data_IF_913416041071
#
_entry.id   IF_913416041071
#
_cell.length_a   1.000
_cell.length_b   1.000
_cell.length_c   1.000
_cell.angle_alpha   90.00
_cell.angle_beta   90.00
_cell.angle_gamma   90.00
#
_symmetry.space_group_name_H-M   'P 1'
#
loop_
_entity.id
_entity.type
_entity.pdbx_description
1 polymer ?
#
# COMPACT_ATOMS: atom_id res chain seq x y z
N UNK A 1 10.14 23.58 3.18
CA UNK A 1 8.40 22.74 2.70
C UNK A 1 8.45 21.54 3.98
N UNK A 2 8.30 21.40 4.96
CA UNK A 2 8.20 20.20 6.01
C UNK A 2 6.96 19.13 5.85
N UNK A 3 7.13 18.10 5.45
CA UNK A 3 6.69 16.77 4.81
C UNK A 3 7.05 16.00 5.76
N UNK A 4 6.29 15.64 6.95
CA UNK A 4 6.07 14.05 7.70
C UNK A 4 5.27 13.27 6.66
N UNK A 5 6.18 12.08 6.48
CA UNK A 5 5.97 10.51 6.36
C UNK A 5 6.13 9.53 7.43
N UNK A 6 4.47 9.01 7.68
CA UNK A 6 3.82 8.52 8.78
C UNK A 6 3.89 7.10 8.59
N UNK A 7 4.67 5.98 9.58
CA UNK A 7 4.16 4.35 9.32
C UNK A 7 3.45 4.04 10.37
N UNK A 8 2.50 3.72 10.64
CA UNK A 8 1.70 2.94 11.59
C UNK A 8 2.13 1.57 11.40
N UNK A 9 2.46 1.17 12.82
CA UNK A 9 1.95 -0.20 12.90
C UNK A 9 1.46 -0.74 13.16
N UNK A 10 0.58 -1.26 11.80
CA UNK A 10 -0.94 -2.01 11.63
C UNK A 10 -0.66 -3.27 12.60
N UNK A 11 -1.46 -3.65 13.20
CA UNK A 11 -1.62 -5.13 13.09
C UNK A 11 -1.94 -5.98 11.61
N UNK A 12 -2.15 -7.12 11.36
CA UNK A 12 -2.18 -7.27 9.88
C UNK A 12 -3.97 -7.83 10.12
N UNK A 13 -4.77 -7.44 10.89
CA UNK A 13 -6.31 -7.79 11.03
C UNK A 13 -6.61 -6.13 11.37
N UNK A 14 -6.04 -4.86 11.54
CA UNK A 14 -6.46 -3.58 11.96
C UNK A 14 -6.15 -2.71 10.88
N UNK A 15 -6.45 -3.20 9.47
CA UNK A 15 -7.22 -1.75 8.59
C UNK A 15 -8.14 -0.93 8.64
N UNK A 16 -9.38 -1.61 9.93
CA UNK A 16 -10.48 -1.05 10.26
C UNK A 16 -9.63 0.60 11.35
N UNK A 17 -9.20 0.78 11.40
CA UNK A 17 -7.83 2.04 12.17
C UNK A 17 -7.54 2.92 11.23
N UNK A 18 -7.17 2.94 10.39
CA UNK A 18 -6.65 3.40 9.17
C UNK A 18 -7.53 5.19 9.11
N UNK A 19 -8.85 4.64 8.88
CA UNK A 19 -9.65 5.73 8.94
C UNK A 19 -10.06 7.10 10.29
N UNK A 20 -9.42 6.33 11.42
CA UNK A 20 -9.37 7.22 12.71
C UNK A 20 -8.05 7.77 13.06
N UNK A 21 -6.86 6.77 12.48
CA UNK A 21 -5.61 7.71 12.29
C UNK A 21 -5.39 8.75 11.53
N UNK A 22 -5.88 8.65 10.60
CA UNK A 22 -6.13 9.71 8.86
C UNK A 22 -7.23 10.95 9.76
N UNK A 23 -8.11 10.73 10.15
CA UNK A 23 -9.16 11.28 11.23
C UNK A 23 -7.94 12.63 12.28
N UNK A 24 -7.03 11.53 12.73
CA UNK A 24 -6.11 12.49 13.97
C UNK A 24 -5.50 13.05 12.95
N UNK A 25 -4.85 13.11 11.94
CA UNK A 25 -3.67 13.80 11.39
C UNK A 25 -4.47 14.90 10.53
N UNK A 26 -5.47 14.99 10.38
CA UNK A 26 -6.92 15.84 9.68
C UNK A 26 -7.11 16.83 10.99
N UNK A 27 -6.68 16.60 12.29
CA UNK A 27 -6.60 17.89 12.86
C UNK A 27 -5.59 18.22 13.15
N UNK A 28 -4.36 18.16 12.00
CA UNK A 28 -3.48 19.13 12.34
C UNK A 28 -2.88 19.91 11.36
N UNK A 29 -3.56 19.26 10.06
CA UNK A 29 -3.27 19.74 8.58
C UNK A 29 -4.46 19.04 7.73
N UNK A 30 -5.10 19.80 6.78
CA UNK A 30 -6.26 18.91 5.72
C UNK A 30 -5.74 18.11 4.25
N UNK A 31 -4.13 18.28 4.30
CA UNK A 31 -3.29 18.03 3.74
C UNK A 31 -2.44 16.99 3.12
N UNK A 32 -3.46 15.95 3.52
CA UNK A 32 -2.28 14.48 3.55
C UNK A 32 -3.16 13.94 2.86
N UNK A 33 -1.66 13.09 2.05
CA UNK A 33 -1.65 12.11 1.37
C UNK A 33 -1.45 10.29 1.73
N UNK A 34 -2.94 9.76 1.87
CA UNK A 34 -3.11 8.09 2.31
C UNK A 34 -2.16 7.52 1.67
N UNK A 35 -1.61 6.23 2.01
CA UNK A 35 -0.41 5.54 1.08
C UNK A 35 -0.50 4.70 1.74
N UNK A 36 -1.60 3.41 1.84
CA UNK A 36 -2.21 2.04 2.21
C UNK A 36 -0.80 1.25 2.03
N UNK A 37 -0.48 0.19 2.44
CA UNK A 37 -1.46 -0.11 3.90
C UNK A 37 -0.79 0.58 5.44
N UNK A 38 0.01 1.22 5.61
CA UNK A 38 0.40 1.48 6.43
C UNK A 38 0.96 2.96 6.49
N UNK A 39 0.95 3.81 5.75
CA UNK A 39 1.77 4.82 5.49
C UNK A 39 0.95 6.38 5.31
N UNK A 40 1.50 7.52 5.42
CA UNK A 40 0.54 8.66 5.11
C UNK A 40 1.58 9.44 4.94
N UNK A 41 1.35 10.32 3.80
CA UNK A 41 2.53 12.09 3.96
C UNK A 41 1.34 12.75 4.76
N UNK A 42 1.80 14.00 5.35
CA UNK A 42 1.57 14.26 6.25
C UNK A 42 2.20 16.22 5.20
N UNK A 43 1.66 17.01 4.86
CA UNK A 43 2.72 18.57 4.80
C UNK A 43 1.66 19.24 5.74
N UNK A 44 2.78 19.93 6.63
CA UNK A 44 3.02 20.88 7.90
C UNK A 44 3.04 22.11 7.39
N UNK A 45 3.45 22.38 6.02
CA UNK A 45 3.71 24.00 5.82
C UNK A 45 2.49 25.15 6.59
N UNK A 46 1.30 24.82 6.73
CA UNK A 46 0.56 25.23 7.23
C UNK A 46 0.34 25.49 8.59
N UNK A 47 0.30 24.22 9.26
CA UNK A 47 0.31 23.80 10.56
C UNK A 47 1.47 24.55 11.50
N UNK A 48 2.78 24.23 10.70
CA UNK A 48 4.02 24.86 11.70
C UNK A 48 3.77 26.25 12.27
N UNK A 49 3.06 26.95 11.24
CA UNK A 49 3.08 28.43 10.77
C UNK A 49 1.57 28.98 12.39
N UNK A 50 0.84 27.93 11.87
CA UNK A 50 -0.39 28.20 12.62
C UNK A 50 -0.30 28.05 14.07
N UNK A 51 0.13 26.89 15.02
CA UNK A 51 0.43 26.35 15.87
C UNK A 51 1.99 26.57 16.77
N UNK A 52 2.57 27.18 15.59
CA UNK A 52 4.07 27.53 16.29
C UNK A 52 4.69 26.55 16.64
N UNK A 53 4.64 25.30 16.15
CA UNK A 53 5.06 23.94 16.40
C UNK A 53 6.09 23.43 15.12
N UNK A 54 7.56 22.36 15.82
CA UNK A 54 8.26 22.01 14.54
C UNK A 54 7.64 20.77 14.11
N UNK A 55 8.45 20.38 13.09
CA UNK A 55 8.68 18.40 12.83
C UNK A 55 8.33 17.76 13.72
N UNK A 56 9.43 18.06 14.45
CA UNK A 56 9.50 17.00 15.80
C UNK A 56 8.49 17.07 16.66
N UNK A 57 8.22 18.20 17.42
CA UNK A 57 6.64 18.27 17.87
C UNK A 57 5.80 17.76 17.23
N UNK A 58 5.28 17.70 16.75
CA UNK A 58 4.25 17.44 15.93
C UNK A 58 4.55 15.89 15.03
N UNK A 59 5.84 14.90 15.32
CA UNK A 59 5.93 13.88 14.94
C UNK A 59 5.35 13.08 16.65
N UNK A 60 6.28 14.05 17.98
CA UNK A 60 5.99 13.35 19.03
C UNK A 60 4.31 13.38 19.36
N UNK A 61 3.85 14.66 19.26
CA UNK A 61 2.25 14.34 19.52
C UNK A 61 1.30 13.68 18.58
N UNK A 62 2.06 13.62 17.38
CA UNK A 62 1.05 12.26 16.40
C UNK A 62 1.18 11.07 17.12
N UNK A 63 2.95 10.78 17.60
CA UNK A 63 2.74 9.29 18.11
C UNK A 63 2.12 9.07 19.44
N UNK A 64 2.07 9.99 19.89
CA UNK A 64 1.56 10.22 21.86
C UNK A 64 -0.05 10.00 21.20
N UNK A 65 -0.87 10.79 20.38
CA UNK A 65 -2.58 10.49 20.42
C UNK A 65 -2.74 9.16 19.80
N UNK A 66 -1.85 9.10 18.65
CA UNK A 66 -2.25 7.47 17.91
C UNK A 66 -1.85 6.48 18.88
N UNK A 67 -1.13 6.17 20.07
CA UNK A 67 -0.94 5.17 21.47
C UNK A 67 -1.70 5.37 21.80
N UNK A 68 -2.11 6.64 22.89
CA UNK A 68 -3.14 7.22 23.37
C UNK A 68 -4.68 6.51 22.90
N UNK A 69 -5.16 6.69 21.81
CA UNK A 69 -6.37 7.00 21.22
C UNK A 69 -6.67 5.58 20.43
N UNK A 70 -6.00 4.88 19.92
CA UNK A 70 -5.76 3.69 18.84
C UNK A 70 -5.05 2.15 19.56
N UNK A 71 -4.13 2.43 20.38
CA UNK A 71 -2.91 1.39 21.14
C UNK A 71 -1.80 1.06 19.51
N UNK A 72 -1.77 2.22 19.00
CA UNK A 72 -0.91 1.87 17.91
C UNK A 72 0.41 2.81 17.76
N UNK A 73 1.46 2.03 18.04
CA UNK A 73 2.77 3.23 17.53
C UNK A 73 3.23 3.21 16.40
N UNK A 74 3.79 4.33 15.71
CA UNK A 74 4.06 4.79 14.76
C UNK A 74 5.51 5.25 14.50
N UNK A 75 6.57 4.99 13.28
CA UNK A 75 7.68 5.60 13.21
C UNK A 75 7.71 6.28 11.94
N UNK A 76 8.51 7.54 12.44
CA UNK A 76 8.16 9.33 11.36
C UNK A 76 9.23 9.44 11.00
N UNK A 77 9.39 10.05 9.61
CA UNK A 77 10.37 10.59 8.49
C UNK A 77 10.04 11.92 8.60
N UNK A 78 10.90 12.95 8.62
CA UNK A 78 10.28 14.55 7.94
C UNK A 78 11.92 14.78 7.06
N UNK A 79 11.12 15.38 6.38
CA UNK A 79 11.76 16.07 5.62
C UNK A 79 11.61 17.07 4.47
N UNK A 80 12.21 18.18 3.92
CA UNK A 80 11.92 19.03 2.76
C UNK A 80 11.25 18.28 1.84
N UNK A 81 9.94 18.07 1.63
CA UNK A 81 9.45 17.09 0.51
C UNK A 81 8.80 16.12 0.54
N UNK A 82 8.22 15.15 -0.23
CA UNK A 82 7.56 13.61 0.19
C UNK A 82 9.05 12.74 -0.29
N UNK A 83 9.46 12.92 -0.71
CA UNK A 83 10.96 12.46 -1.41
C UNK A 83 11.98 11.85 -0.41
N UNK A 84 12.35 12.91 0.64
CA UNK A 84 13.34 13.18 1.43
C UNK A 84 12.57 12.51 2.69
N UNK A 85 11.48 12.62 2.97
CA UNK A 85 10.57 12.97 4.23
C UNK A 85 10.09 11.21 4.03
N UNK A 86 10.38 10.57 2.80
CA UNK A 86 10.10 8.65 3.11
C UNK A 86 11.19 7.95 3.07
N UNK A 87 12.76 8.61 2.80
CA UNK A 87 13.83 8.53 2.81
C UNK A 87 13.99 8.11 4.48
N UNK A 88 13.93 9.57 4.78
CA UNK A 88 13.96 9.40 6.60
C UNK A 88 13.28 8.24 7.22
N UNK A 89 12.10 8.09 6.85
CA UNK A 89 11.00 6.95 7.44
C UNK A 89 11.79 5.71 7.56
N UNK A 90 12.79 5.36 6.23
CA UNK A 90 13.47 4.11 6.21
C UNK A 90 14.41 3.58 7.39
N UNK A 91 14.63 5.12 7.81
CA UNK A 91 16.10 5.03 9.30
C UNK A 91 15.14 5.21 10.56
N UNK A 92 14.21 5.37 10.16
CA UNK A 92 12.91 6.16 11.32
C UNK A 92 12.20 4.94 12.32
N UNK A 93 12.36 4.50 13.45
CA UNK A 93 12.19 3.76 14.02
C UNK A 93 10.70 4.34 15.74
N UNK A 94 10.24 2.78 15.98
CA UNK A 94 9.11 3.79 16.78
C UNK A 94 9.53 4.63 17.72
N UNK A 95 8.65 5.83 18.40
CA UNK A 95 9.55 6.52 19.27
C UNK A 95 10.83 7.51 19.07
N UNK A 96 11.62 7.39 17.76
CA UNK A 96 12.57 8.24 17.12
C UNK A 96 11.84 8.86 16.00
N UNK A 97 11.88 10.07 15.65
CA UNK A 97 11.69 10.37 14.47
C UNK A 97 13.04 10.91 13.79
N UNK A 98 12.98 10.95 12.45
CA UNK A 98 14.18 11.02 11.72
C UNK A 98 13.73 11.82 10.74
N UNK A 99 14.81 13.35 11.09
CA UNK A 99 14.62 14.33 10.30
C UNK A 99 15.75 14.78 9.28
N UNK A 100 15.88 14.79 8.00
CA UNK A 100 16.74 15.24 7.26
C UNK A 100 16.44 17.19 6.85
N UNK A 101 17.23 17.66 7.69
CA UNK A 101 17.16 19.64 7.51
C UNK A 101 17.06 19.87 5.72
N UNK A 102 16.60 21.08 5.94
CA UNK A 102 15.93 21.62 4.79
C UNK A 102 17.52 22.45 3.76
N UNK A 103 18.87 22.34 4.59
CA UNK A 103 19.74 23.24 3.94
C UNK A 103 20.45 22.19 2.93
N UNK A 104 20.72 23.12 2.22
CA UNK A 104 21.25 22.26 0.37
C UNK A 104 22.52 20.76 0.95
N UNK A 105 22.94 21.54 1.38
CA UNK A 105 24.34 20.75 1.96
C UNK A 105 24.47 19.36 2.94
N UNK A 106 23.08 19.44 3.97
CA UNK A 106 22.88 18.35 4.71
C UNK A 106 22.12 17.25 4.32
N UNK A 107 21.39 17.65 2.87
CA UNK A 107 20.05 17.30 1.98
C UNK A 107 21.28 16.01 0.80
N UNK A 108 22.48 16.84 0.64
CA UNK A 108 23.48 16.43 -0.34
C UNK A 108 24.23 15.35 0.62
N UNK A 109 24.56 15.34 1.85
CA UNK A 109 25.46 14.77 2.68
C UNK A 109 24.49 13.69 3.41
N UNK A 110 22.82 13.69 3.14
CA UNK A 110 22.22 13.04 3.46
C UNK A 110 22.17 11.94 2.47
N UNK A 111 21.73 12.26 1.02
CA UNK A 111 21.94 11.41 -0.28
C UNK A 111 23.20 10.94 -0.43
N UNK A 112 24.43 11.09 -0.17
CA UNK A 112 25.42 11.24 -0.87
C UNK A 112 26.01 9.52 -0.75
N UNK A 113 25.69 9.25 0.22
CA UNK A 113 26.15 7.04 0.67
C UNK A 113 25.21 6.28 0.24
N UNK A 114 24.08 6.65 -0.33
CA UNK A 114 22.78 6.26 0.37
C UNK A 114 22.70 5.20 -1.30
N UNK A 115 22.16 3.93 -1.18
CA UNK A 115 22.12 3.34 -2.80
C UNK A 115 21.39 3.42 -3.72
N UNK A 116 21.80 3.81 -4.87
CA UNK A 116 20.69 4.41 -5.60
C UNK A 116 19.27 3.46 -5.68
N UNK A 117 19.03 2.85 -5.29
CA UNK A 117 17.51 1.68 -5.18
C UNK A 117 17.04 2.25 -4.50
N UNK A 118 17.26 3.16 -3.51
CA UNK A 118 16.57 3.84 -1.93
C UNK A 118 16.04 5.10 -3.03
N UNK A 119 16.39 6.15 -3.95
CA UNK A 119 15.24 6.89 -4.56
C UNK A 119 13.91 6.38 -4.83
N UNK A 120 12.70 7.16 -4.28
CA UNK A 120 11.78 6.78 -4.39
C UNK A 120 11.25 7.25 -6.27
N UNK A 121 11.04 6.09 -6.65
CA UNK A 121 10.83 6.25 -8.59
C UNK A 121 11.90 5.26 -8.93
N UNK A 122 13.11 4.76 -8.52
CA UNK A 122 13.84 4.20 -9.13
C UNK A 122 13.64 2.63 -9.23
N UNK A 123 13.33 2.10 -9.94
CA UNK A 123 12.86 0.53 -10.22
C UNK A 123 14.15 -0.28 -10.20
N UNK A 124 13.94 -1.28 -9.88
CA UNK A 124 14.86 -2.54 -9.78
C UNK A 124 15.56 -3.09 -10.58
N UNK A 125 15.03 -2.39 -11.96
CA UNK A 125 15.59 -2.93 -13.51
C UNK A 125 16.50 -1.51 -13.39
N UNK A 126 16.43 -0.48 -13.13
CA UNK A 126 16.78 1.04 -13.22
C UNK A 126 18.32 1.19 -12.46
N UNK A 127 17.66 0.72 -11.01
CA UNK A 127 18.99 0.20 -10.42
C UNK A 127 20.30 -0.48 -10.65
N UNK A 128 19.50 -1.51 -11.33
CA UNK A 128 20.38 -2.56 -11.76
C UNK A 128 21.54 -2.06 -12.77
N UNK A 129 20.88 -1.47 -14.16
CA UNK A 129 21.62 -0.98 -15.27
C UNK A 129 22.53 0.47 -14.98
N UNK A 130 22.33 1.37 -13.59
CA UNK A 130 23.03 2.24 -12.94
C UNK A 130 24.29 1.55 -12.39
N UNK A 131 24.19 0.73 -11.27
CA UNK A 131 25.11 -0.05 -11.00
C UNK A 131 26.23 -0.70 -11.70
N UNK A 132 25.67 -1.17 -13.25
CA UNK A 132 26.81 -1.78 -14.02
C UNK A 132 27.97 -0.66 -14.43
N UNK A 133 27.17 0.62 -14.63
CA UNK A 133 28.26 1.26 -15.06
C UNK A 133 28.67 2.51 -13.71
N UNK A 134 28.77 1.79 -12.53
CA UNK A 134 29.52 2.08 -11.66
C UNK A 134 28.61 3.41 -10.63
N UNK A 135 27.41 3.30 -11.09
CA UNK A 135 26.39 4.56 -10.51
C UNK A 135 25.58 3.92 -9.29
N UNK A 136 26.38 3.15 -8.53
CA UNK A 136 25.44 2.36 -7.00
C UNK A 136 25.00 3.42 -6.19
N UNK A 137 25.58 4.18 -6.01
CA UNK A 137 25.25 5.78 -4.40
C UNK A 137 24.55 6.72 -5.43
N UNK A 138 23.67 7.31 -4.62
CA UNK A 138 22.95 9.05 -5.18
C UNK A 138 24.43 10.48 -5.42
N UNK A 139 24.94 9.66 -4.55
CA UNK A 139 26.09 10.89 -4.68
C UNK A 139 26.45 10.91 -6.32
N UNK A 140 27.11 9.87 -6.67
CA UNK A 140 27.88 9.41 -7.83
C UNK A 140 26.91 9.49 -8.97
N UNK A 141 25.18 9.37 -8.97
CA UNK A 141 24.09 9.61 -9.91
C UNK A 141 24.40 11.43 -9.71
N UNK A 142 24.03 12.03 -8.60
CA UNK A 142 23.87 13.43 -8.81
C UNK A 142 24.95 14.11 -9.00
N UNK A 143 26.61 13.75 -9.32
CA UNK A 143 27.87 14.17 -10.29
C UNK A 143 27.85 13.56 -11.57
N UNK A 144 26.99 12.65 -11.86
CA UNK A 144 27.23 12.18 -13.50
C UNK A 144 26.62 13.23 -14.40
N UNK A 145 26.92 13.11 -15.40
CA UNK A 145 26.23 14.32 -16.61
C UNK A 145 25.22 14.13 -16.79
N UNK A 146 24.08 14.74 -16.90
CA UNK A 146 22.42 14.39 -17.17
C UNK A 146 22.22 13.84 -18.44
N UNK A 147 23.16 13.88 -19.82
CA UNK A 147 22.94 13.07 -20.81
C UNK A 147 23.90 12.00 -20.74
N UNK A 148 24.48 11.66 -19.74
CA UNK A 148 24.99 9.82 -19.77
C UNK A 148 23.61 9.39 -18.93
N UNK A 149 22.96 9.97 -18.10
CA UNK A 149 21.27 9.58 -17.48
C UNK A 149 20.61 9.30 -18.11
N UNK A 150 20.37 9.91 -19.20
CA UNK A 150 19.42 9.93 -20.10
C UNK A 150 19.80 8.67 -21.23
N UNK A 151 21.15 8.79 -21.70
CA UNK A 151 21.52 7.33 -22.32
C UNK A 151 21.19 6.03 -21.87
N UNK A 152 21.30 5.97 -20.49
CA UNK A 152 21.64 4.63 -19.50
C UNK A 152 19.95 4.49 -19.45
N UNK A 153 18.77 5.61 -19.56
CA UNK A 153 17.69 5.17 -19.22
C UNK A 153 16.60 5.91 -19.98
N UNK A 154 16.41 7.40 -20.01
CA UNK A 154 15.52 7.54 -21.27
C UNK A 154 15.95 9.12 -20.58
N UNK A 155 14.99 9.96 -21.70
CA UNK A 155 15.46 11.63 -21.51
C UNK A 155 14.77 11.95 -20.54
N UNK A 156 13.15 11.36 -20.01
CA UNK A 156 12.40 11.74 -19.13
C UNK A 156 13.18 11.13 -17.95
N UNK A 157 13.03 10.05 -17.45
CA UNK A 157 13.77 9.16 -16.67
C UNK A 157 14.91 10.09 -15.98
N UNK A 158 16.20 10.07 -16.91
CA UNK A 158 17.47 10.51 -16.67
C UNK A 158 17.27 12.20 -16.17
N UNK A 159 16.24 12.81 -16.27
CA UNK A 159 16.30 14.40 -15.57
C UNK A 159 15.73 13.92 -14.21
N UNK A 160 14.67 13.56 -14.46
CA UNK A 160 13.99 13.54 -12.86
C UNK A 160 14.67 12.51 -11.97
N UNK A 161 15.61 11.33 -12.82
CA UNK A 161 16.62 10.96 -11.76
C UNK A 161 17.80 11.82 -11.31
N UNK A 162 18.49 13.13 -11.95
CA UNK A 162 19.50 13.76 -12.01
C UNK A 162 19.05 14.77 -10.77
N UNK A 163 17.30 15.27 -10.87
CA UNK A 163 16.82 16.12 -10.10
C UNK A 163 16.62 15.39 -8.81
N UNK A 164 16.17 14.37 -8.64
CA UNK A 164 16.57 13.74 -7.13
C UNK A 164 17.30 13.53 -6.21
N UNK A 165 18.61 13.11 -7.27
CA UNK A 165 19.67 12.75 -6.73
C UNK A 165 20.48 14.18 -6.32
N UNK A 166 19.80 15.06 -6.57
CA UNK A 166 20.32 16.54 -6.15
C UNK A 166 19.74 16.89 -4.83
N UNK A 167 18.91 16.30 -4.55
CA UNK A 167 17.65 16.96 -3.61
C UNK A 167 16.61 17.62 -4.23
N UNK A 168 16.45 17.78 -5.32
CA UNK A 168 15.40 18.36 -6.05
C UNK A 168 14.00 17.10 -6.00
N UNK A 169 12.99 17.43 -5.17
CA UNK A 169 11.72 17.15 -5.45
C UNK A 169 10.78 18.06 -5.76
N UNK A 170 9.98 17.67 -7.10
CA UNK A 170 8.98 18.11 -7.55
C UNK A 170 7.62 17.89 -6.89
N UNK A 171 7.90 16.39 -6.64
CA UNK A 171 6.62 15.84 -5.53
C UNK A 171 5.96 17.19 -5.04
N UNK A 172 4.69 16.17 -4.84
CA UNK A 172 3.24 17.25 -3.70
C UNK A 172 2.67 16.41 -2.90
N UNK A 173 2.57 16.90 -1.49
CA UNK A 173 0.98 15.55 -1.06
C UNK A 173 -0.19 16.19 -2.02
N UNK A 174 -0.52 14.98 -2.42
CA UNK A 174 -1.76 15.56 -3.04
C UNK A 174 -2.92 15.22 -2.11
N UNK A 175 -3.68 15.96 -1.47
CA UNK A 175 -5.26 14.97 -0.87
C UNK A 175 -5.55 13.81 -1.50
N UNK A 176 -5.91 12.99 -1.01
CA UNK A 176 -6.66 11.66 -1.60
C UNK A 176 -7.55 11.61 -0.29
N UNK A 177 -9.19 11.19 -0.65
CA UNK A 177 -9.74 10.32 -0.39
C UNK A 177 -9.00 8.74 0.20
N UNK A 178 -8.99 8.89 1.13
CA UNK A 178 -8.15 7.18 1.53
C UNK A 178 -9.22 6.23 0.71
N UNK A 179 -8.13 5.64 -0.46
CA UNK A 179 -8.84 5.01 -0.98
C UNK A 179 -9.15 3.56 -0.23
N UNK A 180 -9.82 3.92 0.65
CA UNK A 180 -10.69 2.11 0.99
C UNK A 180 -10.21 1.66 1.16
N UNK A 181 -9.17 0.37 1.16
CA UNK A 181 -8.81 -0.45 0.75
C UNK A 181 -9.13 -2.05 1.48
N UNK A 182 -9.64 -2.94 1.26
CA UNK A 182 -9.87 -3.80 2.09
C UNK A 182 -9.29 -4.89 1.73
N UNK A 183 -7.91 -5.37 2.70
CA UNK A 183 -6.80 -6.45 2.39
C UNK A 183 -7.49 -7.49 3.25
N UNK A 184 -7.22 -8.90 2.57
CA UNK A 184 -6.94 -10.08 4.18
C UNK A 184 -5.52 -10.79 3.37
N UNK A 185 -5.16 -11.05 4.61
CA UNK A 185 -4.15 -12.17 4.33
C UNK A 185 -4.27 -13.85 4.77
N UNK A 186 -3.78 -14.99 4.00
CA UNK A 186 -3.91 -15.72 4.47
C UNK A 186 -2.35 -16.50 4.75
N UNK A 187 -2.15 -16.38 6.13
CA UNK A 187 -0.41 -17.08 6.08
C UNK A 187 -0.48 -18.84 6.12
N UNK A 188 0.57 -19.27 5.67
CA UNK A 188 1.01 -20.83 5.69
C UNK A 188 1.36 -21.24 6.77
N UNK A 189 0.86 -22.53 7.59
CA UNK A 189 2.00 -22.92 8.67
C UNK A 189 2.95 -23.23 8.40
N UNK A 190 3.35 -24.00 7.04
CA UNK A 190 4.40 -24.23 6.73
C UNK A 190 4.81 -23.50 5.33
N UNK A 191 5.90 -23.51 5.00
CA UNK A 191 6.23 -22.96 3.18
C UNK A 191 5.25 -23.77 2.34
N UNK A 192 4.22 -23.35 1.80
CA UNK A 192 2.81 -24.55 0.69
C UNK A 192 3.81 -24.18 -0.26
N UNK A 193 3.46 -25.71 -0.94
CA UNK A 193 4.07 -25.74 -2.42
C UNK A 193 2.69 -26.51 -3.00
N UNK A 194 1.21 -26.44 -2.30
CA UNK A 194 0.46 -27.31 -3.44
C UNK A 194 -0.53 -25.96 -3.72
N UNK A 195 -0.61 -26.15 -4.99
CA UNK A 195 -1.35 -25.16 -5.78
C UNK A 195 -2.78 -25.36 -5.37
N UNK A 196 -3.36 -26.61 -4.82
CA UNK A 196 -4.81 -26.32 -4.62
C UNK A 196 -4.87 -26.00 -3.07
N UNK A 197 -4.18 -26.24 -2.13
CA UNK A 197 -3.73 -25.09 -0.95
C UNK A 197 -3.85 -23.90 -1.53
N UNK A 198 -3.01 -23.19 -2.23
CA UNK A 198 -3.11 -22.05 -2.33
C UNK A 198 -4.67 -21.73 -2.86
N UNK A 199 -5.01 -22.16 -3.95
CA UNK A 199 -6.66 -21.92 -4.23
C UNK A 199 -7.56 -21.45 -3.07
N UNK A 200 -7.60 -22.94 -1.98
CA UNK A 200 -8.28 -22.61 -1.11
C UNK A 200 -7.98 -21.06 -0.11
N UNK A 201 -6.73 -21.39 -0.09
CA UNK A 201 -6.39 -19.58 0.39
C UNK A 201 -7.12 -18.60 -0.16
N UNK A 202 -6.64 -18.47 -1.65
CA UNK A 202 -7.47 -17.56 -2.46
C UNK A 202 -9.21 -17.08 -2.08
N UNK A 203 -9.95 -18.88 -2.37
CA UNK A 203 -11.44 -18.92 -2.15
C UNK A 203 -11.56 -18.05 -0.59
N UNK A 204 -10.85 -18.86 0.26
CA UNK A 204 -11.48 -17.98 1.61
C UNK A 204 -11.04 -16.73 2.29
N UNK A 205 -9.44 -16.10 1.37
CA UNK A 205 -9.45 -14.53 1.27
C UNK A 205 -10.62 -13.83 0.56
N UNK A 206 -10.94 -13.86 -0.94
CA UNK A 206 -11.98 -13.48 -1.52
C UNK A 206 -13.72 -13.81 -1.20
N UNK A 207 -13.90 -14.78 0.02
CA UNK A 207 -15.20 -14.83 0.40
C UNK A 207 -15.26 -13.90 1.82
N UNK A 208 -14.05 -14.07 2.57
CA UNK A 208 -14.01 -12.70 3.61
C UNK A 208 -14.31 -11.03 2.89
N UNK A 209 -13.27 -10.89 1.60
CA UNK A 209 -13.49 -9.74 1.01
C UNK A 209 -14.81 -9.09 0.81
N UNK A 210 -15.53 -10.23 0.22
CA UNK A 210 -16.84 -9.88 -0.52
C UNK A 210 -17.69 -10.07 0.59
N UNK A 211 -17.98 -10.54 1.55
CA UNK A 211 -18.92 -10.49 2.82
C UNK A 211 -18.48 -8.46 3.21
N UNK A 212 -17.16 -8.45 3.68
CA UNK A 212 -17.11 -7.25 4.13
C UNK A 212 -17.21 -5.77 3.17
N UNK A 213 -17.05 -6.15 1.77
CA UNK A 213 -17.46 -5.41 1.01
C UNK A 213 -18.65 -4.99 1.28
N UNK A 214 -19.62 -6.32 1.15
CA UNK A 214 -21.22 -6.00 1.18
C UNK A 214 -22.04 -5.33 2.37
N UNK A 215 -21.08 -5.98 3.94
CA UNK A 215 -21.32 -5.31 4.83
C UNK A 215 -21.59 -3.77 4.97
N UNK A 216 -20.27 -3.03 4.10
CA UNK A 216 -19.81 -1.76 4.10
C UNK A 216 -20.40 -1.10 2.94
N UNK A 217 -21.64 -1.51 1.94
CA UNK A 217 -22.07 -1.62 0.91
C UNK A 217 -20.77 -0.62 -0.09
N UNK A 218 -19.85 -1.41 -0.14
CA UNK A 218 -19.00 -1.26 -0.79
C UNK A 218 -18.68 -2.39 -2.26
N UNK A 219 -18.42 -1.72 -3.56
CA UNK A 219 -17.82 -2.47 -4.25
C UNK A 219 -16.49 -1.82 -4.50
N UNK A 220 -15.88 -3.04 -5.38
CA UNK A 220 -14.64 -2.86 -5.65
C UNK A 220 -14.15 -2.61 -7.30
N UNK A 221 -13.12 -2.00 -7.77
CA UNK A 221 -13.16 -1.88 -8.83
C UNK A 221 -11.21 -2.26 -9.46
N UNK A 222 -10.53 -2.61 -8.65
CA UNK A 222 -9.39 -3.54 -8.74
C UNK A 222 -9.16 -4.01 -7.88
N UNK A 223 -8.69 -5.80 -7.80
CA UNK A 223 -8.03 -6.77 -6.76
C UNK A 223 -6.77 -6.44 -7.50
N UNK A 224 -5.94 -6.65 -6.30
CA UNK A 224 -4.39 -7.06 -6.09
C UNK A 224 -4.24 -8.14 -5.74
N UNK A 225 -3.64 -9.35 -5.85
CA UNK A 225 -2.98 -10.40 -5.11
C UNK A 225 -1.40 -10.05 -4.89
N UNK A 226 -0.64 -10.24 -4.02
CA UNK A 226 0.41 -10.28 -3.32
C UNK A 226 0.97 -11.84 -2.97
N UNK A 227 1.42 -12.28 -3.52
CA UNK A 227 2.18 -13.95 -2.96
C UNK A 227 3.64 -13.43 -2.58
N UNK A 228 4.11 -14.40 -0.88
CA UNK A 228 5.16 -14.28 -0.22
C UNK A 228 5.98 -15.51 -0.42
N UNK A 229 7.10 -15.35 -0.64
CA UNK A 229 7.68 -16.06 -0.81
C UNK A 229 8.70 -16.62 0.62
N UNK A 230 9.19 -17.98 0.59
CA UNK A 230 9.98 -18.25 1.77
C UNK A 230 11.31 -17.43 1.86
N UNK A 231 11.66 -17.00 1.05
CA UNK A 231 13.18 -17.07 0.71
C UNK A 231 12.80 -14.73 1.39
N UNK A 232 11.26 -14.53 1.65
CA UNK A 232 10.87 -13.00 1.84
C UNK A 232 10.67 -12.02 0.60
N UNK A 233 10.88 -12.65 -0.43
CA UNK A 233 10.60 -11.93 -1.35
C UNK A 233 9.41 -11.60 -1.46
N UNK A 234 8.62 -10.98 -2.74
CA UNK A 234 7.16 -10.78 -2.88
C UNK A 234 7.03 -10.51 -4.44
N UNK A 235 6.15 -11.39 -4.65
CA UNK A 235 5.46 -10.77 -6.01
C UNK A 235 4.24 -10.06 -6.25
N UNK A 236 3.56 -9.33 -6.43
CA UNK A 236 2.61 -8.53 -6.62
C UNK A 236 1.93 -8.19 -8.06
N UNK A 237 0.75 -8.58 -8.34
CA UNK A 237 -0.42 -8.82 -9.41
C UNK A 237 -1.69 -7.76 -9.23
N UNK A 238 -1.59 -6.87 -10.14
CA UNK A 238 -3.21 -6.23 -9.91
C UNK A 238 -3.88 -6.39 -10.95
N UNK A 239 -5.39 -6.30 -10.98
CA UNK A 239 -6.66 -6.42 -12.34
C UNK A 239 -7.54 -5.55 -11.77
N UNK A 240 -7.96 -4.50 -12.93
CA UNK A 240 -8.79 -3.76 -13.12
C UNK A 240 -10.05 -4.40 -13.32
N UNK A 241 -11.22 -4.65 -12.60
CA UNK A 241 -12.43 -5.62 -13.31
C UNK A 241 -13.13 -4.62 -14.29
N UNK A 242 -14.12 -5.13 -15.10
CA UNK A 242 -14.53 -4.60 -16.30
C UNK A 242 -15.79 -3.71 -15.28
N UNK A 243 -16.01 -4.46 -14.31
CA UNK A 243 -17.41 -3.50 -13.60
C UNK A 243 -17.03 -3.90 -11.98
N UNK A 244 -17.15 -2.83 -11.14
CA UNK A 244 -16.80 -2.78 -9.86
C UNK A 244 -18.04 -4.22 -8.93
N UNK A 245 -17.30 -4.61 -8.20
CA UNK A 245 -18.13 -5.25 -7.42
C UNK A 245 -17.81 -5.98 -6.29
N UNK A 246 -18.84 -6.77 -5.23
CA UNK A 246 -18.66 -7.06 -4.06
C UNK A 246 -18.58 -8.48 -4.39
N UNK A 247 -18.99 -9.24 -5.26
CA UNK A 247 -18.97 -10.80 -5.49
C UNK A 247 -18.13 -11.49 -5.12
N UNK A 248 -18.24 -12.43 -4.29
CA UNK A 248 -17.10 -13.40 -3.80
C UNK A 248 -16.94 -14.33 -5.12
N UNK A 249 -17.73 -14.93 -5.83
CA UNK A 249 -17.80 -15.40 -7.25
C UNK A 249 -16.50 -14.93 -7.97
N UNK A 250 -17.27 -13.65 -8.51
CA UNK A 250 -16.48 -12.67 -9.35
C UNK A 250 -15.15 -12.44 -9.14
N UNK A 251 -14.77 -12.25 -7.52
CA UNK A 251 -12.98 -11.94 -7.44
C UNK A 251 -12.68 -13.20 -7.36
N UNK A 252 -13.00 -14.66 -6.42
CA UNK A 252 -12.79 -15.80 -7.01
C UNK A 252 -12.24 -15.95 -8.00
N UNK A 253 -12.76 -15.85 -9.25
CA UNK A 253 -12.23 -15.76 -10.53
C UNK A 253 -11.30 -14.94 -10.76
N UNK A 254 -11.61 -13.81 -10.53
CA UNK A 254 -10.40 -12.84 -10.68
C UNK A 254 -9.05 -13.32 -9.50
N UNK A 255 -9.07 -13.44 -8.78
CA UNK A 255 -7.75 -14.14 -8.05
C UNK A 255 -7.13 -15.36 -8.32
N UNK A 256 -7.97 -16.63 -9.09
CA UNK A 256 -7.42 -17.35 -9.65
C UNK A 256 -6.85 -16.99 -11.17
N UNK A 257 -6.98 -16.06 -11.95
CA UNK A 257 -6.74 -15.43 -12.96
C UNK A 257 -5.06 -15.36 -12.98
N UNK A 258 -5.19 -13.86 -11.85
CA UNK A 258 -3.84 -13.21 -11.62
C UNK A 258 -3.03 -14.44 -10.78
N UNK A 259 -3.44 -15.61 -10.03
CA UNK A 259 -3.02 -16.19 -9.32
C UNK A 259 -2.08 -16.90 -10.83
N UNK A 260 -2.86 -17.81 -11.54
CA UNK A 260 -2.17 -18.57 -13.21
C UNK A 260 -1.20 -17.57 -13.66
N UNK A 261 -1.15 -16.22 -13.87
CA UNK A 261 -0.38 -15.55 -14.53
C UNK A 261 1.05 -15.64 -13.73
N UNK A 262 1.11 -15.67 -12.36
CA UNK A 262 2.26 -15.66 -11.53
C UNK A 262 3.00 -16.85 -12.22
N UNK A 263 2.37 -18.26 -13.18
CA UNK A 263 3.53 -19.20 -13.79
C UNK A 263 4.25 -19.53 -12.16
N UNK A 264 3.93 -19.66 -11.14
CA UNK A 264 4.51 -20.06 -9.81
C UNK A 264 5.11 -21.68 -10.38
N UNK A 265 6.25 -21.99 -10.43
CA UNK A 265 7.06 -22.82 -11.14
C UNK A 265 7.72 -23.81 -9.27
N UNK A 266 6.72 -24.29 -8.78
CA UNK A 266 7.34 -24.91 -7.28
C UNK A 266 7.97 -23.59 -6.32
N UNK A 267 7.55 -22.72 -6.42
CA UNK A 267 7.66 -21.90 -5.12
C UNK A 267 7.20 -21.95 -3.79
N UNK A 268 8.03 -21.69 -3.17
CA UNK A 268 7.50 -22.32 -1.90
C UNK A 268 6.89 -20.84 -1.47
N UNK A 269 5.53 -20.76 -0.79
CA UNK A 269 4.99 -19.66 -0.80
C UNK A 269 4.68 -20.06 0.87
N UNK A 270 4.64 -18.47 1.41
CA UNK A 270 4.45 -18.53 3.07
C UNK A 270 3.30 -17.63 3.38
N UNK A 271 2.89 -17.04 2.59
CA UNK A 271 1.49 -16.39 2.64
C UNK A 271 1.15 -15.53 1.45
N UNK A 272 -0.83 -15.68 1.00
CA UNK A 272 -1.04 -14.92 0.40
C UNK A 272 -2.30 -14.20 0.79
N UNK A 273 -1.99 -12.55 -0.07
CA UNK A 273 -2.54 -11.84 0.44
C UNK A 273 -3.27 -10.83 -0.87
N UNK A 274 -4.33 -10.63 -0.39
CA UNK A 274 -5.79 -9.95 -1.54
C UNK A 274 -6.13 -9.03 -0.98
N UNK A 275 -5.61 -8.05 -1.83
CA UNK A 275 -6.62 -6.14 -1.63
C UNK A 275 -7.48 -5.91 -2.69
N UNK A 276 -8.62 -5.98 -2.46
CA UNK A 276 -9.83 -4.63 -2.90
C UNK A 276 -9.85 -3.34 -2.82
N UNK A 277 -9.29 -2.80 -4.28
CA UNK A 277 -9.54 -1.38 -4.24
C UNK A 277 -9.91 -0.61 -5.17
N UNK A 278 -9.79 0.66 -5.14
CA UNK A 278 -10.64 1.54 -6.07
C UNK A 278 -12.52 1.67 -5.53
N UNK A 279 -12.75 1.52 -3.76
CA UNK A 279 -14.16 1.30 -3.46
C UNK A 279 -15.03 2.32 -3.77
N UNK A 280 -16.08 1.86 -4.21
CA UNK A 280 -17.17 3.22 -4.57
C UNK A 280 -18.15 2.57 -3.57
N UNK A 281 -19.40 3.37 -3.33
CA UNK A 281 -20.43 2.76 -2.78
C UNK A 281 -21.20 1.98 -4.11
N UNK A 282 -22.19 1.11 -3.24
CA UNK A 282 -22.18 0.20 -4.39
C UNK A 282 -23.88 0.74 -4.82
N UNK A 283 -24.53 1.45 -4.68
CA UNK A 283 -25.55 2.49 -5.25
C UNK A 283 -24.65 3.00 -6.78
N UNK A 284 -23.28 3.47 -6.65
CA UNK A 284 -23.37 4.33 -7.43
C UNK A 284 -22.85 3.45 -8.62
N UNK A 285 -22.19 2.53 -8.55
CA UNK A 285 -21.83 1.21 -9.27
C UNK A 285 -22.57 1.12 -10.15
N UNK A 286 -22.10 0.95 -11.63
CA UNK A 286 -23.25 0.41 -12.87
C UNK A 286 -22.69 -0.84 -13.07
N UNK A 287 -23.53 -1.66 -13.05
CA UNK A 287 -23.53 -2.87 -13.37
C UNK A 287 -24.28 -3.53 -14.42
N UNK A 288 -23.88 -4.29 -15.72
CA UNK A 288 -24.60 -4.86 -16.57
C UNK A 288 -25.27 -5.91 -16.66
N UNK A 289 -27.14 -5.46 -16.29
CA UNK A 289 -28.07 -6.44 -16.42
C UNK A 289 -27.43 -7.47 -17.44
N UNK A 290 -27.39 -8.74 -16.50
CA UNK A 290 -27.55 -9.74 -17.53
C UNK A 290 -28.37 -10.93 -17.05
N UNK A 291 -29.20 -11.44 -18.27
CA UNK A 291 -30.39 -12.37 -18.27
C UNK A 291 -30.02 -13.95 -18.23
N UNK A 292 -28.84 -14.00 -17.40
CA UNK A 292 -28.58 -15.50 -17.18
C UNK A 292 -28.81 -15.70 -15.59
N UNK A 293 -29.88 -16.66 -15.83
CA UNK A 293 -30.44 -16.60 -14.20
C UNK A 293 -29.10 -17.57 -13.03
N UNK A 294 -28.55 -17.81 -13.73
CA UNK A 294 -27.27 -18.43 -12.97
C UNK A 294 -26.56 -17.42 -11.79
N UNK A 295 -26.28 -16.20 -12.54
CA UNK A 295 -25.91 -15.35 -12.19
C UNK A 295 -26.38 -14.67 -10.70
N UNK A 296 -27.95 -14.61 -11.58
CA UNK A 296 -28.93 -13.95 -10.13
C UNK A 296 -29.21 -14.76 -8.92
N UNK A 297 -28.99 -16.32 -9.31
CA UNK A 297 -29.35 -17.41 -8.42
C UNK A 297 -27.87 -17.05 -6.78
N UNK A 298 -26.94 -17.31 -7.81
CA UNK A 298 -25.60 -17.30 -7.09
C UNK A 298 -25.58 -16.19 -6.17
N UNK A 299 -26.26 -14.36 -6.11
CA UNK A 299 -26.21 -13.65 -5.55
C UNK A 299 -27.17 -13.44 -4.80
N UNK A 300 -28.67 -14.05 -4.75
CA UNK A 300 -29.63 -14.12 -3.47
C UNK A 300 -29.02 -15.20 -2.75
N UNK A 301 -28.12 -16.60 -3.33
CA UNK A 301 -27.44 -17.09 -2.08
C UNK A 301 -26.42 -16.55 -1.13
N UNK A 302 -25.23 -15.32 -1.92
CA UNK A 302 -24.94 -14.47 -1.09
C UNK A 302 -25.56 -13.57 -0.29
N UNK A 303 -26.70 -13.33 -0.57
CA UNK A 303 -27.25 -12.51 0.33
C UNK A 303 -27.93 -12.99 1.92
N UNK A 304 -28.70 -14.26 1.28
CA UNK A 304 -28.97 -15.29 2.25
C UNK A 304 -27.81 -15.85 3.23
N UNK A 305 -26.62 -16.14 2.47
CA UNK A 305 -25.71 -16.73 3.53
C UNK A 305 -24.88 -15.46 4.53
N UNK A 306 -24.68 -14.13 4.35
CA UNK A 306 -24.25 -13.43 4.80
C UNK A 306 -25.06 -12.65 5.46
N UNK A 307 -26.40 -12.98 5.67
CA UNK A 307 -27.55 -13.02 6.70
C UNK A 307 -27.27 -14.20 7.85
N UNK A 308 -27.06 -15.13 7.43
CA UNK A 308 -26.85 -15.91 8.19
C UNK A 308 -25.62 -16.06 8.94
N UNK A 309 -24.14 -16.12 8.60
CA UNK A 309 -23.13 -15.23 9.11
C UNK A 309 -23.29 -14.02 9.89
N UNK A 310 -24.40 -13.30 9.90
CA UNK A 310 -24.54 -12.24 10.90
C UNK A 310 -25.24 -12.63 11.97
N UNK A 311 -25.82 -13.48 11.98
CA UNK A 311 -26.69 -14.23 13.06
C UNK A 311 -25.77 -14.92 14.12
N UNK A 312 -25.73 -15.90 13.44
CA UNK A 312 -24.60 -17.23 13.70
C UNK A 312 -23.45 -17.60 13.90
N UNK A 313 -22.30 -16.17 13.27
CA UNK A 313 -21.06 -16.24 13.05
C UNK A 313 -20.55 -16.74 11.64
N UNK A 314 -19.46 -16.53 11.58
CA UNK A 314 -18.89 -16.30 9.81
C UNK A 314 -18.70 -17.91 9.52
N UNK A 315 -18.55 -18.69 10.48
CA UNK A 315 -18.63 -20.15 9.98
C UNK A 315 -20.23 -20.84 9.87
N UNK A 316 -20.66 -20.21 9.77
CA UNK A 316 -22.70 -20.74 9.47
C UNK A 316 -23.01 -21.25 8.26
N UNK A 317 -22.50 -20.57 7.27
CA UNK A 317 -22.11 -20.72 5.86
C UNK A 317 -21.11 -20.64 4.95
N UNK A 318 -20.64 -21.64 4.86
CA UNK A 318 -19.10 -21.88 3.89
C UNK A 318 -19.25 -22.38 2.91
N UNK A 319 -18.43 -22.13 1.33
CA UNK A 319 -18.44 -23.23 0.70
C UNK A 319 -17.75 -24.20 0.73
N UNK A 320 -18.50 -25.53 0.23
CA UNK A 320 -17.91 -26.98 0.75
C UNK A 320 -16.66 -27.43 0.19
N UNK A 321 -15.34 -26.13 -0.37
CA UNK A 321 -14.56 -26.47 -0.46
C UNK A 321 -13.61 -26.05 0.77
N UNK A 322 -13.96 -25.42 1.59
CA UNK A 322 -13.50 -25.34 2.72
C UNK A 322 -14.03 -25.64 4.28
N UNK A 323 -14.81 -26.56 3.84
CA UNK A 323 -15.34 -27.21 5.16
C UNK A 323 -14.78 -28.57 5.64
N UNK A 324 -13.39 -28.59 4.69
CA UNK A 324 -12.85 -29.80 5.44
C UNK A 324 -11.21 -29.17 5.47
#
# INVERSE_FOLDING_TARGET
>A
MTILCVRFQLPPTYEAALPGLLGLLEEFTPVIEALPPDRVLVDLRGAERYFGRTAVEFASLIRVRALARYGIDCAIGAGPGPMLARMALREAVPGVTRVVPGEPDAVAEFLAERPVGALPGVGGATARTLCEYGLDTIGKVAAAPLSTLQRLTSARIGRELHEKASGVDRGRVVPNATSRSLATERPFSRDELDPSLHRRALLSGTEELGTRLRALEKVCRTLTLTVRYADRSSTTRSRTLKEPTAHSSALTATAYALYETLGLQRARVRAIGLRAEGLTPAEQASHQLTFDPVDEKVRRIEEVADRARAKFGPHAVMPGTLAA
#
